data_IF_834038209314
#
_entry.id   IF_834038209314
#
_cell.length_a   1.000
_cell.length_b   1.000
_cell.length_c   1.000
_cell.angle_alpha   90.00
_cell.angle_beta   90.00
_cell.angle_gamma   90.00
#
_symmetry.space_group_name_H-M   'P 1'
#
loop_
_entity.id
_entity.type
_entity.pdbx_description
1 polymer ?
#
# COMPACT_ATOMS: atom_id res chain seq x y z
N UNK A 1 -44.67 9.35 5.02
CA UNK A 1 -43.94 8.04 5.91
C UNK A 1 -42.59 8.62 4.47
N UNK A 2 -41.96 9.82 5.81
CA UNK A 2 -40.54 10.13 5.51
C UNK A 2 -39.05 9.35 5.54
N UNK A 3 -38.58 8.56 4.58
CA UNK A 3 -36.91 8.07 4.52
C UNK A 3 -36.64 9.02 4.70
N UNK A 4 -35.74 9.42 5.62
CA UNK A 4 -34.18 10.29 5.95
C UNK A 4 -33.62 9.10 5.28
N UNK A 5 -32.89 9.70 4.63
CA UNK A 5 -31.74 9.42 3.14
C UNK A 5 -30.13 9.25 4.77
N UNK A 6 -30.07 9.04 5.35
CA UNK A 6 -28.50 9.14 6.25
C UNK A 6 -27.65 8.64 5.76
N UNK A 7 -26.82 8.81 4.67
CA UNK A 7 -25.99 8.31 3.99
C UNK A 7 -25.32 8.99 2.72
N UNK A 8 -24.13 9.81 2.69
CA UNK A 8 -23.07 10.49 1.38
C UNK A 8 -22.19 9.06 1.17
N UNK A 9 -22.31 9.19 -0.28
CA UNK A 9 -21.61 8.20 -0.80
C UNK A 9 -19.94 9.41 -1.12
N UNK A 10 -19.44 9.04 -1.30
CA UNK A 10 -18.40 9.89 -1.97
C UNK A 10 -17.63 9.08 -3.21
N UNK A 11 -17.76 9.60 -4.40
CA UNK A 11 -17.10 8.59 -5.43
C UNK A 11 -15.71 9.40 -5.92
N UNK A 12 -14.89 9.30 -5.87
CA UNK A 12 -13.43 9.64 -6.43
C UNK A 12 -12.41 8.68 -7.10
N UNK A 13 -12.30 9.60 -8.69
CA UNK A 13 -12.05 8.59 -8.85
C UNK A 13 -10.47 8.89 -9.30
N UNK A 14 -9.70 7.93 -9.23
CA UNK A 14 -8.13 7.89 -8.59
C UNK A 14 -7.62 7.48 -7.51
N UNK A 15 -8.02 6.18 -6.99
CA UNK A 15 -7.68 5.59 -6.27
C UNK A 15 -6.20 4.47 -6.22
N UNK A 16 -5.95 4.33 -7.75
CA UNK A 16 -4.72 3.38 -8.38
C UNK A 16 -4.20 4.41 -8.66
N UNK A 17 -3.47 5.82 -8.45
CA UNK A 17 -2.38 6.95 -8.69
C UNK A 17 -2.00 7.36 -6.99
N UNK A 18 -2.95 6.94 -6.11
CA UNK A 18 -1.80 7.12 -4.79
C UNK A 18 -0.65 6.12 -4.97
N UNK A 19 0.08 6.23 -5.55
CA UNK A 19 1.34 5.07 -5.64
C UNK A 19 1.60 4.73 -4.23
N UNK A 20 2.05 3.56 -3.81
CA UNK A 20 3.08 3.05 -2.46
C UNK A 20 4.08 3.27 -2.61
N UNK A 21 4.98 4.51 -2.56
CA UNK A 21 6.40 5.26 -2.66
C UNK A 21 6.46 5.04 -1.00
N UNK A 22 5.24 5.67 -0.61
CA UNK A 22 5.44 5.51 1.31
C UNK A 22 5.40 4.40 1.74
N UNK A 23 4.92 3.16 1.47
CA UNK A 23 4.54 2.00 2.16
C UNK A 23 5.75 1.36 2.51
N UNK A 24 6.38 1.38 3.58
CA UNK A 24 7.45 -0.18 4.00
C UNK A 24 7.15 -0.89 3.56
N UNK A 25 8.20 -2.10 3.21
CA UNK A 25 8.43 -3.39 3.32
C UNK A 25 7.24 -4.13 4.73
N UNK A 26 7.38 -3.63 5.55
CA UNK A 26 6.56 -4.03 6.84
C UNK A 26 5.43 -3.50 7.20
N UNK A 27 4.92 -2.06 6.74
CA UNK A 27 3.92 -1.60 6.72
C UNK A 27 3.10 -2.44 5.75
N UNK A 28 3.53 -2.61 4.74
CA UNK A 28 2.79 -3.85 3.36
C UNK A 28 2.70 -4.93 4.62
N UNK A 29 3.59 -6.23 5.11
CA UNK A 29 3.38 -7.49 5.54
C UNK A 29 2.69 -6.87 6.68
N UNK A 30 2.01 -5.98 7.57
CA UNK A 30 1.61 -6.23 8.46
C UNK A 30 -0.61 -5.57 7.90
N UNK A 31 -0.45 -4.99 6.66
CA UNK A 31 -1.34 -4.88 6.01
C UNK A 31 -2.48 -6.19 5.60
N UNK A 32 -1.79 -7.14 5.61
CA UNK A 32 -2.17 -8.32 4.88
C UNK A 32 -2.69 -9.22 6.54
N UNK A 33 -3.52 -9.42 6.65
CA UNK A 33 -4.80 -9.61 8.03
C UNK A 33 -4.24 -11.31 7.89
N UNK A 34 -3.96 -12.57 7.05
CA UNK A 34 -3.27 -13.33 6.76
C UNK A 34 -2.43 -13.74 7.39
N UNK A 35 -1.20 -12.56 7.22
CA UNK A 35 0.12 -12.72 7.92
C UNK A 35 0.25 -12.71 8.93
N UNK A 36 -0.60 -12.03 9.81
CA UNK A 36 -0.53 -11.32 11.06
C UNK A 36 0.13 -12.63 12.16
N UNK A 37 -0.32 -13.82 11.84
CA UNK A 37 -0.31 -15.08 12.78
C UNK A 37 1.17 -15.71 12.25
N UNK A 38 1.49 -15.31 11.06
CA UNK A 38 3.01 -16.26 11.12
C UNK A 38 4.27 -15.06 10.87
N UNK A 39 4.25 -13.83 10.90
CA UNK A 39 5.08 -12.58 11.25
C UNK A 39 5.99 -12.57 11.94
N UNK A 40 7.30 -12.60 12.15
CA UNK A 40 8.26 -13.24 13.71
C UNK A 40 8.54 -14.31 13.54
N UNK A 41 7.86 -15.31 12.86
CA UNK A 41 7.93 -17.14 13.17
C UNK A 41 8.81 -17.67 12.13
N UNK A 42 9.46 -16.95 11.07
CA UNK A 42 10.16 -17.27 10.10
C UNK A 42 11.57 -17.08 10.92
N UNK A 43 12.41 -18.13 10.51
CA UNK A 43 13.84 -18.58 10.57
C UNK A 43 14.34 -17.02 10.57
N UNK A 44 14.38 -16.19 9.45
CA UNK A 44 15.13 -15.12 9.63
C UNK A 44 14.29 -13.78 10.02
N UNK A 45 14.57 -13.03 10.35
CA UNK A 45 14.14 -11.67 11.11
C UNK A 45 14.11 -10.61 10.17
N UNK A 46 14.92 -10.51 8.78
CA UNK A 46 14.53 -10.04 7.61
C UNK A 46 13.74 -10.89 6.28
N UNK A 47 12.87 -11.95 6.72
CA UNK A 47 12.47 -12.43 5.62
C UNK A 47 11.47 -11.89 4.51
N UNK A 48 12.23 -11.89 3.31
CA UNK A 48 10.95 -11.30 2.29
C UNK A 48 9.94 -11.95 1.99
N UNK A 49 9.74 -13.23 2.37
CA UNK A 49 9.14 -14.47 2.11
C UNK A 49 8.72 -14.78 0.57
N UNK A 50 9.90 -14.94 -0.01
CA UNK A 50 10.05 -14.82 -1.74
C UNK A 50 10.71 -15.91 -1.94
N UNK A 51 11.91 -17.02 -1.49
CA UNK A 51 12.44 -18.14 -1.57
C UNK A 51 13.48 -18.54 -0.58
N UNK A 52 12.99 -18.08 0.69
CA UNK A 52 13.66 -18.19 1.63
C UNK A 52 13.47 -20.08 2.25
N UNK A 53 13.76 -20.60 2.91
CA UNK A 53 14.30 -21.46 3.41
C UNK A 53 13.76 -21.51 4.78
N UNK A 54 12.64 -22.35 5.14
CA UNK A 54 11.70 -22.01 6.80
C UNK A 54 11.24 -21.21 6.84
N UNK A 55 10.58 -20.45 5.72
CA UNK A 55 9.70 -19.22 5.86
C UNK A 55 8.18 -19.88 6.42
N UNK A 56 8.10 -19.40 7.65
CA UNK A 56 6.50 -19.61 8.07
C UNK A 56 5.51 -19.31 7.45
N UNK A 57 5.58 -17.86 6.22
CA UNK A 57 4.53 -17.46 5.18
C UNK A 57 4.22 -18.59 4.17
N UNK A 58 5.56 -19.12 3.76
CA UNK A 58 5.44 -20.14 2.57
C UNK A 58 5.07 -21.17 3.02
N UNK A 59 5.28 -21.72 4.54
CA UNK A 59 4.98 -23.06 4.67
C UNK A 59 2.94 -22.84 5.14
N UNK A 60 2.62 -21.73 5.14
CA UNK A 60 0.92 -21.43 5.42
C UNK A 60 0.42 -21.37 4.13
N UNK A 61 1.38 -20.83 3.41
CA UNK A 61 1.09 -21.33 1.73
C UNK A 61 0.43 -22.55 1.36
N UNK A 62 1.47 -23.21 1.84
CA UNK A 62 1.78 -24.53 1.47
C UNK A 62 0.47 -25.86 1.98
N UNK A 63 0.35 -25.55 3.16
CA UNK A 63 -0.60 -25.77 3.68
C UNK A 63 -2.23 -25.01 3.46
N UNK A 64 -2.39 -24.30 1.99
CA UNK A 64 -3.95 -23.94 2.53
C UNK A 64 -3.98 -22.61 3.81
N UNK A 65 -3.72 -22.04 4.23
CA UNK A 65 -3.66 -21.20 5.40
C UNK A 65 -3.59 -19.91 4.40
N UNK A 66 -3.44 -19.58 3.75
CA UNK A 66 -2.66 -18.03 2.96
C UNK A 66 -3.33 -18.79 1.81
N UNK A 67 -4.15 -18.39 0.99
CA UNK A 67 -3.89 -18.23 -0.85
C UNK A 67 -2.88 -17.68 -1.42
N UNK A 68 -2.65 -18.43 -2.16
CA UNK A 68 -0.70 -18.49 -3.00
C UNK A 68 -1.10 -16.98 -3.89
N UNK A 69 -2.37 -16.63 -4.53
CA UNK A 69 -2.89 -15.27 -5.12
C UNK A 69 -2.76 -14.17 -4.09
N UNK A 70 -2.66 -14.57 -2.56
CA UNK A 70 -2.88 -13.24 -1.69
C UNK A 70 -0.86 -13.12 -1.65
N UNK A 71 -0.20 -14.49 -1.49
CA UNK A 71 1.42 -13.92 -1.67
C UNK A 71 1.76 -13.73 -2.79
N UNK A 72 0.63 -13.59 -4.37
CA UNK A 72 1.76 -13.31 -5.35
C UNK A 72 1.27 -11.60 -5.27
N UNK A 73 0.10 -11.06 -4.92
CA UNK A 73 -0.14 -9.80 -4.81
C UNK A 73 0.35 -9.40 -3.69
N UNK A 74 1.00 -9.55 -2.54
CA UNK A 74 2.06 -8.98 -1.25
C UNK A 74 3.01 -8.69 -2.32
N UNK A 75 3.68 -10.19 -3.28
CA UNK A 75 5.32 -9.74 -4.02
C UNK A 75 5.13 -8.69 -5.04
N UNK A 76 3.74 -8.85 -5.77
CA UNK A 76 3.42 -7.55 -6.83
C UNK A 76 3.82 -5.67 -6.05
N UNK A 77 2.95 -5.64 -4.82
CA UNK A 77 2.80 -4.72 -4.24
C UNK A 77 4.40 -4.31 -3.59
N UNK A 78 5.24 -5.09 -3.41
CA UNK A 78 6.15 -4.67 -2.98
C UNK A 78 7.48 -4.31 -3.75
N UNK A 79 7.26 -4.53 -4.93
CA UNK A 79 8.08 -4.31 -6.51
C UNK A 79 7.54 -3.28 -6.41
N UNK A 80 5.78 -2.69 -6.46
CA UNK A 80 5.64 -1.40 -7.02
C UNK A 80 5.99 -0.57 -6.30
N UNK A 81 5.83 -0.82 -5.17
CA UNK A 81 6.33 0.84 -4.40
C UNK A 81 8.21 0.30 -4.39
N UNK A 82 8.96 -0.31 -4.16
CA UNK A 82 10.00 -0.03 -4.82
C UNK A 82 10.33 0.69 -6.16
N UNK A 83 9.34 -0.04 -7.11
CA UNK A 83 9.54 1.29 -8.50
C UNK A 83 9.23 2.69 -8.17
N UNK A 84 8.34 2.54 -7.54
CA UNK A 84 7.46 4.22 -7.05
C UNK A 84 8.86 4.73 -6.49
N UNK A 85 9.37 4.64 -5.39
CA UNK A 85 10.48 5.66 -4.94
C UNK A 85 11.30 5.85 -5.96
N UNK A 86 12.15 5.31 -7.01
CA UNK A 86 12.65 5.38 -8.33
C UNK A 86 11.72 6.67 -8.94
N UNK A 87 10.26 6.44 -9.08
CA UNK A 87 9.95 7.63 -9.70
C UNK A 87 10.17 9.21 -8.76
N UNK A 88 9.89 9.13 -7.36
CA UNK A 88 9.86 9.81 -6.65
C UNK A 88 10.99 10.89 -6.87
N UNK A 89 12.06 9.80 -6.82
CA UNK A 89 13.42 10.38 -6.40
C UNK A 89 14.31 11.03 -8.21
N UNK A 90 12.83 10.99 -9.27
CA UNK A 90 13.57 11.33 -10.28
C UNK A 90 12.30 12.96 -11.11
N UNK A 91 11.66 12.74 -9.59
CA UNK A 91 10.76 13.97 -10.37
C UNK A 91 11.36 15.81 -9.13
N UNK A 92 12.23 16.18 -9.93
CA UNK A 92 11.98 18.37 -9.35
C UNK A 92 10.97 18.35 -9.72
N UNK A 93 10.85 18.92 -8.24
CA UNK A 93 8.97 19.48 -8.21
C UNK A 93 8.67 20.58 -8.96
N UNK A 94 7.71 20.25 -10.05
CA UNK A 94 7.26 21.13 -10.96
C UNK A 94 5.80 21.43 -9.62
N UNK A 95 6.06 22.27 -9.33
CA UNK A 95 4.58 22.62 -8.16
C UNK A 95 4.29 24.13 -8.48
N UNK A 96 4.28 24.12 -9.89
CA UNK A 96 3.98 25.28 -10.86
C UNK A 96 2.72 25.34 -11.94
N UNK A 97 1.67 24.60 -11.52
CA UNK A 97 0.36 24.74 -12.27
C UNK A 97 -0.76 24.82 -11.48
N UNK A 98 -1.14 24.57 -10.61
CA UNK A 98 -2.12 25.34 -9.72
C UNK A 98 -2.29 26.85 -9.01
N UNK A 99 -1.04 27.46 -9.15
CA UNK A 99 -0.85 28.57 -8.74
C UNK A 99 -1.57 30.10 -9.64
N UNK A 100 -2.56 29.52 -10.56
CA UNK A 100 -3.03 31.08 -10.51
C UNK A 100 -4.99 30.76 -10.13
N UNK A 101 -4.86 32.14 -9.70
CA UNK A 101 -6.41 32.18 -9.24
C UNK A 101 -6.29 31.44 -7.64
N UNK A 102 -6.12 32.35 -6.78
CA UNK A 102 -6.89 33.14 -5.47
C UNK A 102 -6.41 33.92 -4.56
N UNK A 103 -5.97 35.59 -5.09
CA UNK A 103 -5.35 36.54 -3.69
C UNK A 103 -6.08 36.08 -2.95
N UNK A 104 -5.98 36.13 -1.34
CA UNK A 104 -7.04 36.07 -0.13
C UNK A 104 -7.07 37.81 -0.19
N UNK A 105 -8.22 38.41 0.20
CA UNK A 105 -8.23 39.55 0.90
C UNK A 105 -8.01 40.20 1.83
N UNK A 106 -6.97 40.28 2.34
CA UNK A 106 -6.93 41.03 3.87
C UNK A 106 -4.93 41.41 3.71
N UNK A 107 -4.24 42.54 3.91
CA UNK A 107 -4.90 43.29 5.31
C UNK A 107 -4.51 44.94 4.33
N UNK A 108 -4.58 45.71 5.06
CA UNK A 108 -5.15 47.40 5.12
C UNK A 108 -3.66 47.67 5.18
#
# INVERSE_FOLDING_TARGET
>A
RDIHCLGAIIDSPGFQEFGLAHVSESQLQHAFREFRSYLGKCRFHNCKHDNEPDCAVQAAVLSGAIASERLALFKQLVSDSKTADIQIQGISPSRERWSTSLKPPYKR
#
